data_IF_114280055364
#
_entry.id   IF_114280055364
#
_cell.length_a   1.000
_cell.length_b   1.000
_cell.length_c   1.000
_cell.angle_alpha   90.00
_cell.angle_beta   90.00
_cell.angle_gamma   90.00
#
_symmetry.space_group_name_H-M   'P 1'
#
loop_
_entity.id
_entity.type
_entity.pdbx_description
1 polymer ?
#
# COMPACT_ATOMS: atom_id res chain seq x y z
N UNK A 1 -9.73 24.94 1.21
CA UNK A 1 -9.89 24.67 -0.43
C UNK A 1 -8.63 23.91 -0.73
N UNK A 2 -8.79 22.89 -1.50
CA UNK A 2 -7.72 21.81 -1.41
C UNK A 2 -6.78 22.49 -2.47
N UNK A 3 -5.87 22.58 -2.02
CA UNK A 3 -4.21 22.89 -2.91
C UNK A 3 -4.14 22.34 -3.96
N UNK A 4 -4.83 22.64 -5.63
CA UNK A 4 -4.63 22.04 -6.66
C UNK A 4 -3.24 21.80 -7.05
N UNK A 5 -2.54 22.44 -7.02
CA UNK A 5 -1.16 22.27 -6.80
C UNK A 5 -0.57 20.99 -6.45
N UNK A 6 -0.20 21.16 -4.77
CA UNK A 6 -0.63 19.84 -4.22
C UNK A 6 -0.80 18.72 -4.39
N UNK A 7 -2.35 18.70 -4.88
CA UNK A 7 -3.22 17.57 -5.30
C UNK A 7 -2.36 16.88 -6.75
N UNK A 8 -1.96 17.96 -7.64
CA UNK A 8 -1.05 17.32 -9.01
C UNK A 8 0.11 16.38 -8.57
N UNK A 9 0.55 16.50 -6.91
CA UNK A 9 1.87 15.83 -6.96
C UNK A 9 1.32 14.64 -5.92
N UNK A 10 0.65 14.67 -5.14
CA UNK A 10 -0.07 13.91 -4.57
C UNK A 10 -0.79 12.90 -4.85
N UNK A 11 -2.05 12.88 -6.03
CA UNK A 11 -2.37 11.72 -6.59
C UNK A 11 -1.70 10.98 -7.19
N UNK A 12 -1.11 11.19 -8.25
CA UNK A 12 0.62 10.37 -8.78
C UNK A 12 1.11 9.90 -8.19
N UNK A 13 1.25 10.01 -6.37
CA UNK A 13 2.33 8.94 -5.39
C UNK A 13 1.86 8.05 -4.79
N UNK A 14 0.11 8.45 -4.43
CA UNK A 14 -0.69 7.63 -3.88
C UNK A 14 -1.35 6.48 -4.96
N UNK A 15 -1.33 6.72 -5.92
CA UNK A 15 -1.70 6.51 -7.26
C UNK A 15 -0.72 4.81 -7.05
N UNK A 16 0.84 5.32 -7.63
CA UNK A 16 1.95 4.56 -7.50
C UNK A 16 2.25 4.06 -6.29
N UNK A 17 1.64 4.40 -5.15
CA UNK A 17 2.38 3.80 -3.48
C UNK A 17 1.22 2.24 -3.10
N UNK A 18 -0.05 3.17 -3.52
CA UNK A 18 -1.13 2.07 -3.77
C UNK A 18 -0.98 0.60 -4.77
N UNK A 19 -0.72 1.01 -5.90
CA UNK A 19 -0.60 -0.02 -6.89
C UNK A 19 0.51 -1.01 -6.43
N UNK A 20 1.66 -0.64 -5.82
CA UNK A 20 2.88 -1.26 -5.75
C UNK A 20 2.46 -1.99 -4.16
N UNK A 21 1.81 -1.61 -3.51
CA UNK A 21 1.23 -2.32 -1.88
C UNK A 21 0.45 -3.77 -3.15
N UNK A 22 -0.52 -3.10 -3.44
CA UNK A 22 -1.56 -4.01 -4.16
C UNK A 22 -1.12 -4.96 -4.47
N UNK A 23 -0.04 -4.81 -5.64
CA UNK A 23 0.84 -5.63 -6.42
C UNK A 23 1.37 -6.95 -5.62
N UNK A 24 1.90 -5.77 -4.41
CA UNK A 24 2.61 -7.03 -3.61
C UNK A 24 2.30 -8.00 -2.83
N UNK A 25 0.64 -7.97 -2.66
CA UNK A 25 -0.05 -8.55 -1.85
C UNK A 25 -0.92 -9.81 -3.10
N UNK A 26 -0.89 -9.04 -3.95
CA UNK A 26 -1.23 -10.17 -5.03
C UNK A 26 -0.26 -11.13 -5.45
N UNK A 27 0.88 -10.58 -5.34
CA UNK A 27 2.33 -11.46 -5.61
C UNK A 27 2.57 -12.10 -4.56
N UNK A 28 2.84 -11.94 -3.18
CA UNK A 28 3.10 -13.18 -2.58
C UNK A 28 2.04 -13.77 -2.17
N UNK A 29 0.69 -13.74 -2.19
CA UNK A 29 -0.26 -14.65 -2.55
C UNK A 29 -0.01 -15.73 -3.52
N UNK A 30 0.52 -15.30 -4.97
CA UNK A 30 0.72 -16.33 -6.17
C UNK A 30 1.84 -17.32 -5.51
N UNK A 31 2.82 -16.46 -4.94
CA UNK A 31 4.58 -17.06 -4.15
C UNK A 31 3.97 -18.47 -3.69
N UNK A 32 2.54 -18.21 -2.78
CA UNK A 32 2.26 -18.80 -1.67
C UNK A 32 0.96 -19.98 -2.34
N UNK A 33 0.50 -19.69 -3.34
CA UNK A 33 -0.02 -20.82 -4.21
C UNK A 33 -1.54 -20.48 -4.55
N UNK A 34 -1.59 -18.87 -4.16
CA UNK A 34 -3.00 -18.53 -4.53
C UNK A 34 -3.14 -17.62 -5.84
N UNK A 35 -3.83 -18.29 -6.72
CA UNK A 35 -3.40 -18.00 -8.13
C UNK A 35 -4.69 -16.57 -8.18
N UNK A 36 -5.78 -16.49 -7.78
CA UNK A 36 -6.81 -15.59 -7.42
C UNK A 36 -6.66 -14.23 -8.08
N UNK A 37 -5.63 -13.62 -7.58
CA UNK A 37 -5.49 -12.21 -8.26
C UNK A 37 -5.17 -11.74 -9.63
N UNK A 38 -4.16 -13.58 -9.63
CA UNK A 38 -3.53 -13.34 -11.13
C UNK A 38 -4.54 -13.92 -12.13
N UNK A 39 -5.42 -14.42 -11.73
CA UNK A 39 -6.77 -15.02 -12.97
C UNK A 39 -7.51 -14.15 -13.36
N UNK A 40 -7.88 -12.59 -11.75
CA UNK A 40 -8.87 -11.99 -12.36
C UNK A 40 -7.90 -10.61 -13.16
N UNK A 41 -6.69 -10.85 -13.53
CA UNK A 41 -5.94 -9.79 -13.88
C UNK A 41 -5.21 -9.05 -12.63
N UNK A 42 -5.59 -8.73 -11.64
CA UNK A 42 -5.37 -7.94 -10.62
C UNK A 42 -3.64 -8.56 -9.86
N UNK A 43 -3.09 -8.92 -10.46
CA UNK A 43 -1.28 -9.22 -10.55
C UNK A 43 -0.85 -8.33 -11.61
N UNK A 44 -0.97 -6.66 -11.54
CA UNK A 44 -0.37 -6.00 -12.77
C UNK A 44 -0.10 -4.56 -11.78
N UNK A 45 1.02 -4.07 -12.92
CA UNK A 45 1.13 -2.58 -11.75
C UNK A 45 0.25 -1.26 -12.45
N UNK A 46 -1.13 -1.88 -13.31
CA UNK A 46 -1.57 -1.09 -13.84
C UNK A 46 -2.60 -0.07 -12.92
N UNK A 47 -2.23 1.14 -12.38
CA UNK A 47 -3.07 1.68 -11.31
C UNK A 47 -4.60 1.19 -11.26
N UNK A 48 -4.78 1.47 -13.01
CA UNK A 48 -6.43 2.14 -12.72
C UNK A 48 -7.26 0.66 -12.47
N UNK A 49 -6.78 -0.89 -12.35
CA UNK A 49 -6.64 -1.73 -12.06
C UNK A 49 -7.33 -2.25 -10.22
N UNK A 50 -6.54 -1.24 -9.87
CA UNK A 50 -6.31 -0.69 -8.15
C UNK A 50 -7.41 0.36 -8.03
N UNK A 51 -7.67 0.91 -9.00
CA UNK A 51 -9.02 2.04 -8.59
C UNK A 51 -10.22 1.71 -7.74
N UNK A 52 -10.88 2.22 -7.02
CA UNK A 52 -12.07 1.99 -6.56
C UNK A 52 -12.89 3.31 -6.54
N UNK A 53 -13.71 3.26 -7.54
CA UNK A 53 -14.46 4.73 -7.80
C UNK A 53 -14.91 5.34 -6.44
N UNK A 54 -15.58 5.15 -5.91
CA UNK A 54 -15.94 6.30 -4.08
C UNK A 54 -14.50 5.81 -3.40
N UNK A 55 -13.64 5.23 -3.79
CA UNK A 55 -12.08 5.47 -2.74
C UNK A 55 -11.43 6.77 -3.50
N UNK A 56 -11.55 7.08 -4.60
CA UNK A 56 -10.82 7.89 -5.61
C UNK A 56 -11.43 8.77 -5.34
N UNK A 57 -13.18 9.35 -5.71
CA UNK A 57 -13.58 10.24 -5.15
C UNK A 57 -13.65 11.05 -3.68
N UNK A 58 -13.54 10.00 -3.05
CA UNK A 58 -13.55 10.25 -1.65
C UNK A 58 -12.13 11.16 -1.54
N UNK A 59 -10.83 10.44 -1.80
CA UNK A 59 -9.45 11.33 -1.88
C UNK A 59 -9.82 12.97 -2.54
N UNK A 60 -10.30 13.33 -3.74
CA UNK A 60 -10.74 14.51 -4.17
C UNK A 60 -11.62 15.42 -3.41
N UNK A 61 -12.65 15.09 -2.92
CA UNK A 61 -13.11 15.57 -1.81
C UNK A 61 -13.29 15.93 -0.49
N UNK A 62 -12.38 14.99 0.20
CA UNK A 62 -12.52 14.43 1.35
C UNK A 62 -10.82 14.55 2.05
N UNK A 63 -9.87 13.92 0.82
CA UNK A 63 -8.72 13.81 1.07
C UNK A 63 -8.09 12.79 1.88
N UNK A 64 -9.06 12.14 1.78
CA UNK A 64 -9.12 10.32 2.53
C UNK A 64 -9.43 9.17 1.58
N UNK A 65 -9.22 8.55 1.10
CA UNK A 65 -9.82 7.19 -0.05
C UNK A 65 -8.94 5.89 0.45
N UNK A 66 -9.42 4.89 0.02
CA UNK A 66 -9.16 3.69 -0.41
C UNK A 66 -8.73 3.05 -2.17
N UNK A 67 -8.17 2.41 -1.72
CA UNK A 67 -7.49 1.45 -3.25
C UNK A 67 -8.84 0.26 -3.05
N UNK A 68 -9.02 -0.22 -4.44
CA UNK A 68 -9.62 -1.55 -4.82
C UNK A 68 -8.50 -2.65 -3.99
N UNK A 69 -8.97 -3.82 -3.34
CA UNK A 69 -8.12 -4.33 -2.41
C UNK A 69 -8.00 -5.40 -3.29
N UNK A 70 -6.97 -6.40 -3.28
CA UNK A 70 -6.55 -7.53 -4.30
C UNK A 70 -7.77 -8.83 -3.71
N UNK A 71 -8.06 -9.79 -4.45
CA UNK A 71 -9.20 -11.16 -4.13
C UNK A 71 -7.76 -11.94 -3.34
N UNK A 72 -7.60 -12.47 -1.87
CA UNK A 72 -7.38 -13.59 -1.50
C UNK A 72 -7.92 -14.47 -0.58
N UNK A 73 -7.91 -15.94 -1.25
CA UNK A 73 -8.47 -16.82 -1.32
C UNK A 73 -7.51 -17.59 0.16
N UNK A 74 -7.88 -17.66 1.00
CA UNK A 74 -6.26 -18.02 1.88
C UNK A 74 -6.22 -20.11 1.76
N UNK A 75 -7.71 -20.58 1.51
CA UNK A 75 -8.03 -21.82 1.17
C UNK A 75 -7.17 -22.35 0.35
N UNK A 76 -6.71 -21.31 -0.75
CA UNK A 76 -5.24 -21.87 -2.06
C UNK A 76 -3.96 -21.47 -1.31
N UNK A 77 -3.33 -20.92 -0.17
CA UNK A 77 -2.48 -20.44 0.42
C UNK A 77 -1.86 -22.00 0.82
N UNK A 78 -0.57 -22.21 0.66
CA UNK A 78 -0.22 -23.32 1.42
C UNK A 78 -0.41 -24.04 2.57
N UNK A 79 -0.53 -23.00 3.83
CA UNK A 79 -0.70 -23.11 4.96
C UNK A 79 -2.16 -22.57 5.45
N UNK A 80 -2.59 -21.92 4.38
CA UNK A 80 -4.04 -21.39 4.90
C UNK A 80 -3.85 -20.37 5.31
N UNK A 81 -4.83 -19.98 6.60
CA UNK A 81 -4.86 -18.77 7.61
C UNK A 81 -3.49 -18.54 8.25
N UNK A 82 -2.32 -19.31 8.08
CA UNK A 82 -1.22 -18.98 8.69
C UNK A 82 -0.24 -18.65 7.71
N UNK A 83 -0.45 -18.89 6.64
CA UNK A 83 0.43 -18.15 5.38
C UNK A 83 0.06 -16.82 4.94
N UNK A 84 -1.67 -16.36 5.77
CA UNK A 84 -2.04 -15.11 5.30
C UNK A 84 -0.96 -13.96 5.95
N UNK A 85 -0.73 -14.03 6.83
CA UNK A 85 0.25 -12.80 7.56
C UNK A 85 1.72 -12.56 6.66
N UNK A 86 2.33 -13.06 5.98
CA UNK A 86 3.03 -12.74 4.90
C UNK A 86 2.63 -12.02 3.70
N UNK A 87 1.42 -12.75 3.26
CA UNK A 87 0.60 -11.86 1.94
C UNK A 87 0.26 -10.63 2.69
N UNK A 88 -0.75 -10.19 3.92
CA UNK A 88 -0.76 -9.29 5.05
C UNK A 88 0.26 -7.65 4.73
N UNK A 89 1.67 -8.41 5.28
CA UNK A 89 2.73 -7.79 5.13
C UNK A 89 3.54 -7.09 4.02
N UNK A 90 2.96 -8.00 2.94
CA UNK A 90 3.97 -7.63 1.81
C UNK A 90 3.30 -6.42 1.34
N UNK A 91 2.19 -5.85 1.67
CA UNK A 91 1.84 -4.68 1.10
C UNK A 91 2.52 -3.49 1.81
N UNK A 92 2.27 -3.42 3.41
CA UNK A 92 2.99 -2.02 3.92
C UNK A 92 4.43 -2.70 4.02
N UNK A 93 5.53 -3.58 3.66
CA UNK A 93 6.78 -4.03 3.67
C UNK A 93 6.99 -3.09 2.05
N UNK A 94 6.47 -3.09 1.20
CA UNK A 94 6.29 -2.78 -0.11
C UNK A 94 6.65 -0.98 0.04
N UNK A 95 5.59 -0.67 1.00
CA UNK A 95 5.49 1.13 1.09
C UNK A 95 6.87 1.35 1.77
N UNK A 96 7.49 0.64 2.91
CA UNK A 96 8.41 0.96 3.56
C UNK A 96 10.11 0.60 3.09
N UNK A 97 10.16 -0.10 1.53
CA UNK A 97 11.00 -0.40 0.58
C UNK A 97 10.99 1.13 -0.40
N UNK A 98 9.74 1.08 -1.05
CA UNK A 98 9.06 2.58 -1.33
C UNK A 98 10.52 3.78 -0.61
N UNK A 99 9.72 4.13 0.25
CA UNK A 99 10.74 4.85 1.12
C UNK A 99 12.05 5.07 1.37
N UNK A 100 12.39 3.97 1.70
CA UNK A 100 14.03 4.02 1.94
C UNK A 100 14.45 3.88 0.53
N UNK A 101 14.21 3.86 -0.38
CA UNK A 101 14.87 3.44 -1.29
C UNK A 101 15.00 5.14 -2.01
N UNK A 102 13.68 5.95 -1.76
CA UNK A 102 13.43 7.61 -2.10
C UNK A 102 13.93 8.21 -1.07
N UNK A 103 14.19 8.02 0.20
CA UNK A 103 15.60 8.78 1.10
C UNK A 103 16.53 8.73 0.93
N UNK A 104 17.32 7.02 0.08
CA UNK A 104 18.62 6.51 0.15
C UNK A 104 18.59 7.90 -0.96
N UNK A 105 17.84 8.08 -2.19
CA UNK A 105 18.32 8.78 -3.25
C UNK A 105 18.04 10.11 -2.92
N UNK A 106 17.35 11.06 -2.11
CA UNK A 106 17.17 12.21 -1.66
C UNK A 106 18.64 12.54 -0.85
N UNK A 107 19.25 11.65 -0.42
CA UNK A 107 20.48 11.88 0.48
C UNK A 107 21.53 11.90 -0.44
N UNK A 108 21.81 11.06 -1.07
CA UNK A 108 22.52 10.95 -2.24
C UNK A 108 22.64 11.76 -3.13
N UNK A 109 21.64 13.09 -3.73
CA UNK A 109 21.63 13.87 -4.44
C UNK A 109 21.55 15.12 -4.34
N UNK A 110 21.38 15.39 -2.42
CA UNK A 110 22.31 16.13 -1.67
C UNK A 110 20.66 17.52 -1.40
N UNK A 111 19.73 17.08 -1.56
CA UNK A 111 18.82 17.72 -1.69
C UNK A 111 18.43 18.45 -0.16
N UNK A 112 18.51 19.59 -0.22
CA UNK A 112 18.56 20.88 0.71
C UNK A 112 16.81 21.07 0.96
N UNK A 113 15.98 20.49 1.95
CA UNK A 113 14.53 21.48 2.05
C UNK A 113 14.78 22.96 2.05
N UNK A 114 15.47 23.20 2.98
CA UNK A 114 15.75 24.54 3.51
C UNK A 114 16.36 25.45 2.17
N UNK A 115 17.74 25.06 1.12
CA UNK A 115 17.78 25.87 0.34
C UNK A 115 17.74 26.20 -1.15
N UNK A 116 17.53 27.75 -1.43
CA UNK A 116 16.45 27.49 -3.25
C UNK A 116 17.37 27.10 -3.70
N UNK A 117 16.98 26.02 -4.66
CA UNK A 117 17.18 25.76 -6.39
C UNK A 117 16.20 24.42 -6.86
N UNK A 118 15.73 23.77 -6.01
CA UNK A 118 14.99 22.39 -6.79
C UNK A 118 14.13 22.07 -5.42
N UNK A 119 13.20 23.04 -4.90
CA UNK A 119 12.13 23.17 -3.85
C UNK A 119 11.12 22.27 -4.53
N UNK A 120 10.49 22.01 -5.82
CA UNK A 120 9.41 21.23 -5.83
C UNK A 120 10.14 19.81 -6.46
N UNK A 121 11.04 19.47 -6.55
CA UNK A 121 11.84 18.05 -6.32
C UNK A 121 11.89 17.92 -4.88
N UNK A 122 12.45 18.33 -4.13
CA UNK A 122 12.67 18.17 -2.62
C UNK A 122 11.23 17.99 -2.03
N UNK A 123 10.35 18.85 -2.45
CA UNK A 123 8.86 18.46 -1.79
C UNK A 123 8.27 16.93 -2.01
N UNK A 124 8.43 16.63 -4.04
CA UNK A 124 8.08 15.35 -4.46
C UNK A 124 9.16 13.90 -3.71
N UNK A 125 9.93 14.23 -3.55
CA UNK A 125 10.92 13.20 -2.46
C UNK A 125 10.13 12.82 -1.03
N UNK A 126 9.91 14.28 -0.15
CA UNK A 126 9.51 14.31 1.28
C UNK A 126 8.04 14.15 0.92
N UNK A 127 7.21 14.13 -0.03
CA UNK A 127 6.18 13.36 0.11
C UNK A 127 5.66 12.03 0.02
N UNK A 128 7.25 11.43 -0.63
CA UNK A 128 6.92 10.29 -1.54
C UNK A 128 7.62 9.32 -0.02
N UNK A 129 8.16 9.83 0.48
CA UNK A 129 8.53 9.43 1.42
C UNK A 129 8.21 9.26 2.99
N UNK A 130 7.60 10.17 3.11
CA UNK A 130 6.31 10.68 3.98
C UNK A 130 4.90 9.53 3.83
N UNK A 131 4.24 9.87 3.14
CA UNK A 131 3.00 8.96 2.56
C UNK A 131 3.55 7.22 2.20
N UNK A 132 4.66 7.21 2.03
CA UNK A 132 4.68 5.34 2.09
C UNK A 132 5.16 5.28 3.41
N UNK A 133 5.59 5.68 4.45
CA UNK A 133 5.94 5.49 5.79
C UNK A 133 4.68 5.76 6.30
N UNK A 134 3.78 6.25 5.80
CA UNK A 134 2.56 6.76 6.77
C UNK A 134 1.41 5.46 6.37
N UNK A 135 1.44 5.15 4.87
CA UNK A 135 0.73 4.12 4.65
C UNK A 135 1.08 2.83 5.02
N UNK A 136 2.08 2.26 5.35
CA UNK A 136 3.00 1.18 6.27
C UNK A 136 2.38 0.82 7.45
N UNK A 137 2.99 2.16 8.01
CA UNK A 137 2.37 2.24 9.68
C UNK A 137 1.15 1.85 9.78
N UNK A 138 0.08 2.79 8.91
CA UNK A 138 -1.56 2.98 8.67
C UNK A 138 -2.01 1.30 8.92
N UNK A 139 -1.68 0.56 7.64
CA UNK A 139 -1.68 -0.64 7.45
C UNK A 139 -1.62 -1.78 8.03
N UNK A 140 -0.48 -1.34 8.97
CA UNK A 140 0.26 -2.62 10.67
C UNK A 140 -0.65 -2.40 11.39
N UNK A 141 -1.90 -1.04 11.82
CA UNK A 141 -2.59 -1.24 12.42
C UNK A 141 -3.68 -2.23 13.00
N UNK A 142 -3.76 -3.03 14.23
CA UNK A 142 -4.21 -4.33 14.77
C UNK A 142 -6.04 -4.09 14.47
N UNK A 143 -6.54 -3.54 13.11
CA UNK A 143 -7.87 -3.49 12.95
C UNK A 143 -8.62 -3.81 11.56
N UNK A 144 -8.95 -4.44 11.79
CA UNK A 144 -10.11 -4.47 10.46
C UNK A 144 -10.57 -3.68 9.63
N UNK A 145 -10.83 -3.17 8.60
CA UNK A 145 -9.89 -4.47 7.28
C UNK A 145 -8.71 -3.98 6.57
N UNK A 146 -7.93 -3.30 7.71
CA UNK A 146 -6.29 -3.12 7.35
C UNK A 146 -5.58 -4.68 7.31
N UNK A 147 -4.12 -4.47 7.09
CA UNK A 147 -3.49 -5.57 6.81
C UNK A 147 -3.02 -6.11 8.21
N UNK A 148 -3.12 -5.38 9.34
CA UNK A 148 -2.42 -5.57 10.82
C UNK A 148 -3.44 -6.50 11.01
N UNK A 149 -4.94 -6.39 10.81
CA UNK A 149 -5.78 -7.49 11.27
C UNK A 149 -5.70 -8.49 10.97
N UNK A 150 -5.12 -8.52 9.37
CA UNK A 150 -5.44 -9.76 8.73
C UNK A 150 -3.58 -10.75 9.60
N UNK A 151 -3.10 -10.02 9.73
CA UNK A 151 -1.66 -10.43 10.65
C UNK A 151 -2.14 -10.95 11.79
N UNK A 152 -2.93 -10.28 12.18
CA UNK A 152 -3.36 -11.09 13.81
C UNK A 152 -4.38 -12.12 13.63
N UNK A 153 -5.02 -12.05 12.78
CA UNK A 153 -5.98 -13.00 12.46
C UNK A 153 -5.06 -14.09 11.91
N UNK A 154 -4.23 -14.20 11.47
CA UNK A 154 -3.52 -15.31 11.09
C UNK A 154 -2.75 -16.23 12.20
N UNK A 155 -2.32 -16.01 13.50
CA UNK A 155 -2.28 -16.28 14.12
C UNK A 155 -3.26 -16.41 15.58
N UNK A 156 -4.38 -15.87 15.25
CA UNK A 156 -5.35 -16.14 16.20
C UNK A 156 -5.78 -17.70 16.45
N UNK A 157 -6.17 -18.38 17.52
CA UNK A 157 -6.74 -19.74 17.59
C UNK A 157 -7.96 -20.39 16.88
N UNK A 158 -8.14 -21.23 16.53
CA UNK A 158 -9.52 -21.14 15.64
C UNK A 158 -10.55 -20.68 16.56
N UNK A 159 -10.72 -21.21 17.56
CA UNK A 159 -12.10 -20.61 18.42
C UNK A 159 -12.19 -19.05 18.75
N UNK A 160 -11.31 -18.35 18.46
CA UNK A 160 -11.32 -16.98 18.03
C UNK A 160 -11.05 -16.24 17.08
N UNK A 161 -10.70 -17.11 16.05
CA UNK A 161 -10.57 -16.51 14.70
C UNK A 161 -12.20 -16.49 13.71
N UNK A 162 -12.83 -17.55 14.17
CA UNK A 162 -14.08 -17.68 14.34
C UNK A 162 -15.57 -16.44 14.43
N UNK A 163 -14.63 -15.17 15.55
CA UNK A 163 -15.46 -14.67 15.98
C UNK A 163 -14.95 -13.33 15.60
N UNK A 164 -13.57 -13.14 15.23
CA UNK A 164 -13.15 -12.34 14.25
C UNK A 164 -13.41 -11.92 13.13
#
# INVERSE_FOLDING_TARGET
MINIELLLIILPIVLFSLTVHEFSHAYSALLLGDSTAKSLGRLTLNPLKHLDLLGTLAIIFIGIGWAKPVPVVMRNLKNGRKSLYIVAFAGPLSNFIIASIFALIFNLLGFNPLEGGNQDIAKFFVIMIYLNVALGIFNLLPIPPLDGGNIIYSFLPDKIADKY
#
